data_IF_321598198494
#
_entry.id   IF_321598198494
#
_cell.length_a   1.000
_cell.length_b   1.000
_cell.length_c   1.000
_cell.angle_alpha   90.00
_cell.angle_beta   90.00
_cell.angle_gamma   90.00
#
_symmetry.space_group_name_H-M   'P 1'
#
loop_
_entity.id
_entity.type
_entity.pdbx_description
1 polymer ?
#
# COMPACT_ATOMS: atom_id res chain seq x y z
N UNK A 1 11.75 5.69 27.03
CA UNK A 1 11.00 6.24 26.30
C UNK A 1 11.69 6.65 24.83
N UNK A 2 13.05 5.94 24.88
CA UNK A 2 13.75 5.63 23.51
C UNK A 2 12.93 4.78 22.20
N UNK A 3 12.29 3.79 22.74
CA UNK A 3 11.39 3.13 21.32
C UNK A 3 10.43 3.94 20.82
N UNK A 4 9.38 4.85 21.60
CA UNK A 4 8.84 5.60 21.22
C UNK A 4 9.06 6.73 20.07
N UNK A 5 10.31 7.21 20.17
CA UNK A 5 11.14 7.97 19.40
C UNK A 5 11.21 7.49 18.45
N UNK A 6 11.77 6.53 18.11
CA UNK A 6 12.38 5.47 16.83
C UNK A 6 11.13 5.28 16.02
N UNK A 7 10.22 4.67 16.84
CA UNK A 7 8.81 4.32 16.05
C UNK A 7 8.10 5.36 15.61
N UNK A 8 8.49 6.83 16.42
CA UNK A 8 7.61 8.40 15.34
C UNK A 8 8.37 8.83 14.15
N UNK A 9 9.81 8.50 14.75
CA UNK A 9 10.58 8.93 13.14
C UNK A 9 10.27 7.60 12.16
N UNK A 10 10.17 6.35 12.23
CA UNK A 10 10.00 5.81 10.94
C UNK A 10 8.85 5.89 10.40
N UNK A 11 7.57 6.12 11.43
CA UNK A 11 6.22 6.34 10.83
C UNK A 11 6.51 7.46 9.74
N UNK A 12 7.27 8.79 10.23
CA UNK A 12 7.35 9.89 9.49
C UNK A 12 8.32 9.64 8.32
N UNK A 13 9.15 8.82 7.78
CA UNK A 13 10.22 8.54 7.11
C UNK A 13 8.86 7.30 6.37
N UNK A 14 7.96 6.48 6.80
CA UNK A 14 7.54 5.68 6.22
C UNK A 14 5.80 6.77 4.98
N UNK A 15 5.94 7.61 5.92
CA UNK A 15 5.01 8.65 5.35
C UNK A 15 5.44 9.39 4.41
N UNK A 16 6.46 9.86 4.26
CA UNK A 16 7.38 10.53 3.32
C UNK A 16 7.43 9.83 1.90
N UNK A 17 8.12 8.74 2.37
CA UNK A 17 7.93 7.89 0.99
C UNK A 17 6.38 7.27 0.48
N UNK A 18 5.58 7.23 0.95
CA UNK A 18 3.92 6.78 0.66
C UNK A 18 3.49 8.71 -0.10
N UNK A 19 4.35 9.54 0.09
CA UNK A 19 3.41 10.92 -0.58
C UNK A 19 4.44 11.01 -1.74
N UNK A 20 5.84 10.62 -1.43
CA UNK A 20 6.84 10.44 -3.00
C UNK A 20 6.43 9.22 -3.91
N UNK A 21 5.99 8.57 -3.82
CA UNK A 21 5.37 7.21 -4.22
C UNK A 21 3.77 7.82 -4.65
N UNK A 22 3.07 8.21 -4.49
CA UNK A 22 1.76 8.54 -4.51
C UNK A 22 1.78 9.40 -6.08
N UNK A 23 2.52 10.87 -5.29
CA UNK A 23 2.66 11.19 -6.33
C UNK A 23 3.25 10.58 -7.78
N UNK A 24 4.34 10.12 -8.26
CA UNK A 24 4.21 9.32 -9.30
C UNK A 24 3.86 8.66 -9.68
N UNK A 25 2.92 7.08 -9.18
CA UNK A 25 1.78 7.01 -9.74
C UNK A 25 1.00 7.51 -10.47
N UNK A 26 0.77 8.75 -9.63
CA UNK A 26 -0.69 9.23 -9.86
C UNK A 26 -0.42 10.02 -11.69
N UNK A 27 0.65 10.49 -11.65
CA UNK A 27 0.86 11.35 -13.04
C UNK A 27 0.81 10.34 -13.70
N UNK A 28 0.87 9.04 -13.67
CA UNK A 28 0.97 7.52 -14.74
C UNK A 28 -0.44 7.03 -14.97
N UNK A 29 -0.79 6.80 -13.50
CA UNK A 29 -2.17 6.06 -13.38
C UNK A 29 -3.53 6.91 -13.91
N UNK A 30 -3.19 8.17 -13.81
CA UNK A 30 -4.52 9.16 -14.30
C UNK A 30 -5.64 8.87 -12.91
N UNK A 31 -5.33 8.26 -11.88
CA UNK A 31 -6.12 8.19 -10.39
C UNK A 31 -5.25 8.46 -8.79
N UNK A 32 -5.67 8.45 -8.28
CA UNK A 32 -5.12 8.44 -7.28
C UNK A 32 -4.71 7.10 -6.99
N UNK A 33 -3.33 6.60 -6.20
CA UNK A 33 -3.09 5.57 -5.59
C UNK A 33 -3.71 4.88 -4.75
N UNK A 34 -4.38 3.53 -4.78
CA UNK A 34 -4.91 3.39 -3.57
C UNK A 34 -3.86 2.81 -2.06
N UNK A 35 -4.44 2.12 -1.30
CA UNK A 35 -3.09 1.86 0.07
C UNK A 35 -2.76 0.55 -0.26
N UNK A 36 -3.52 -0.05 -1.30
CA UNK A 36 -2.84 -1.53 -2.29
C UNK A 36 -1.53 -1.19 -2.94
N UNK A 37 -2.23 -0.26 -3.49
CA UNK A 37 -0.50 0.45 -4.75
C UNK A 37 0.09 1.01 -3.91
N UNK A 38 -0.02 1.81 -2.97
CA UNK A 38 1.20 2.11 -2.23
C UNK A 38 2.28 1.63 -1.60
N UNK A 39 1.42 0.12 -1.01
CA UNK A 39 1.95 -0.88 -0.05
C UNK A 39 3.13 -1.63 -1.40
N UNK A 40 2.56 -1.92 -2.89
CA UNK A 40 3.87 -2.79 -3.74
C UNK A 40 4.26 -1.73 -4.34
N UNK A 41 4.35 -0.50 -4.30
CA UNK A 41 5.45 0.33 -4.66
C UNK A 41 6.12 0.33 -3.67
N UNK A 42 5.86 0.40 -2.38
CA UNK A 42 7.03 0.56 -1.01
C UNK A 42 7.70 -0.92 -1.17
N UNK A 43 7.27 -2.34 -1.09
CA UNK A 43 7.47 -3.29 -1.05
C UNK A 43 8.55 -3.51 -2.48
N UNK A 44 8.23 -3.21 -3.37
CA UNK A 44 8.61 -3.75 -5.08
C UNK A 44 9.34 -2.46 -5.92
N UNK A 45 8.70 -0.98 -5.80
CA UNK A 45 9.36 -0.17 -5.96
C UNK A 45 8.56 0.35 -6.72
N UNK A 46 8.05 2.41 -6.83
CA UNK A 46 6.70 2.69 -7.82
C UNK A 46 6.46 2.09 -9.17
N UNK A 47 7.72 1.86 -9.52
CA UNK A 47 7.99 1.52 -11.17
C UNK A 47 7.16 -0.02 -11.48
N UNK A 48 7.60 -0.78 -10.87
CA UNK A 48 7.22 -2.43 -10.72
C UNK A 48 5.58 -2.17 -10.52
N UNK A 49 5.23 -1.62 -9.24
CA UNK A 49 3.98 -1.11 -8.34
C UNK A 49 3.17 -1.15 -10.03
N UNK A 50 3.03 0.34 -10.50
CA UNK A 50 3.04 1.11 -12.13
C UNK A 50 2.55 -0.08 -13.16
N UNK A 51 3.74 -0.46 -13.23
CA UNK A 51 3.42 -1.80 -14.55
C UNK A 51 2.44 -3.14 -14.07
N UNK A 52 2.89 -3.75 -12.56
CA UNK A 52 1.99 -4.26 -12.28
C UNK A 52 0.36 -3.65 -12.61
N UNK A 53 -0.05 -2.78 -12.16
CA UNK A 53 -1.20 -2.08 -12.05
C UNK A 53 -1.79 -2.03 -13.68
N UNK A 54 -1.30 -1.60 -14.50
CA UNK A 54 -1.07 -1.30 -15.56
C UNK A 54 -1.66 -3.15 -16.40
N UNK A 55 -0.56 -3.90 -16.32
CA UNK A 55 -0.64 -5.34 -16.44
C UNK A 55 -2.28 -5.96 -15.85
N UNK A 56 -2.49 -5.86 -14.51
CA UNK A 56 -3.98 -5.77 -14.49
C UNK A 56 -5.14 -5.27 -15.19
N UNK A 57 -4.79 -4.16 -15.41
CA UNK A 57 -6.04 -3.80 -16.55
C UNK A 57 -5.88 -3.85 -17.90
N UNK A 58 -4.41 -4.28 -18.15
CA UNK A 58 -4.74 -4.93 -19.64
C UNK A 58 -4.57 -6.39 -19.93
N UNK A 59 -3.98 -6.97 -18.99
CA UNK A 59 -4.34 -8.35 -19.08
C UNK A 59 -4.32 -8.98 -17.66
N UNK A 60 -5.48 -9.23 -17.00
CA UNK A 60 -6.03 -10.16 -15.68
C UNK A 60 -5.38 -11.31 -15.77
N UNK A 61 -5.64 -11.92 -16.54
CA UNK A 61 -5.28 -13.56 -16.76
C UNK A 61 -4.28 -14.04 -16.96
N UNK A 62 -3.02 -13.10 -17.33
CA UNK A 62 -1.54 -13.54 -17.80
C UNK A 62 -0.88 -14.07 -16.47
N UNK A 63 -0.32 -15.32 -16.98
CA UNK A 63 0.64 -15.84 -15.77
C UNK A 63 1.62 -14.75 -15.49
N UNK A 64 1.92 -14.50 -13.68
CA UNK A 64 3.20 -13.49 -13.25
C UNK A 64 4.11 -13.84 -13.68
N UNK A 65 4.26 -15.25 -14.17
CA UNK A 65 5.83 -15.70 -14.64
C UNK A 65 5.90 -15.10 -15.61
N UNK A 66 5.18 -15.04 -16.76
CA UNK A 66 5.82 -14.35 -18.15
C UNK A 66 5.69 -12.77 -18.13
N UNK A 67 5.21 -11.80 -17.75
CA UNK A 67 5.34 -10.67 -17.35
C UNK A 67 6.01 -10.08 -16.46
N UNK A 68 6.31 -10.64 -15.33
CA UNK A 68 7.24 -10.59 -13.69
C UNK A 68 7.67 -11.68 -13.84
N UNK A 69 8.94 -11.98 -14.11
CA UNK A 69 9.64 -13.33 -13.70
C UNK A 69 10.32 -13.47 -12.11
N UNK A 70 10.95 -11.86 -12.01
CA UNK A 70 11.94 -11.56 -10.92
C UNK A 70 10.28 -11.32 -9.35
N UNK A 71 9.14 -11.50 -9.87
CA UNK A 71 8.21 -11.34 -8.81
C UNK A 71 7.62 -12.94 -8.29
N UNK A 72 7.84 -13.74 -9.22
CA UNK A 72 7.85 -15.27 -8.64
C UNK A 72 8.07 -15.53 -7.51
N UNK A 73 9.08 -15.51 -7.58
CA UNK A 73 9.63 -15.45 -5.62
C UNK A 73 8.58 -15.00 -4.84
N UNK A 74 8.16 -13.68 -5.25
CA UNK A 74 7.10 -13.75 -3.62
C UNK A 74 6.04 -13.60 -4.02
N UNK A 75 5.54 -14.37 -5.24
CA UNK A 75 4.20 -15.33 -5.11
C UNK A 75 4.13 -16.47 -4.77
N UNK A 76 5.13 -17.12 -4.72
CA UNK A 76 5.48 -18.46 -4.65
C UNK A 76 5.21 -18.83 -3.01
N UNK A 77 6.31 -17.60 -2.20
CA UNK A 77 6.29 -17.67 -1.11
C UNK A 77 4.26 -16.99 -0.17
N UNK A 78 3.66 -16.68 -1.28
CA UNK A 78 2.26 -16.48 -1.22
C UNK A 78 1.33 -17.61 -1.34
N UNK A 79 1.83 -18.32 -2.93
CA UNK A 79 0.71 -19.46 -3.18
C UNK A 79 1.09 -21.07 -2.11
N UNK A 80 0.01 -20.70 -0.91
CA UNK A 80 -0.16 -21.98 0.06
C UNK A 80 -0.54 -23.04 -0.38
N UNK A 81 -1.19 -23.25 -1.38
CA UNK A 81 -1.73 -24.62 -1.82
C UNK A 81 -2.20 -24.70 -3.25
N UNK A 82 -2.22 -23.93 -4.14
CA UNK A 82 -2.87 -23.89 -5.44
C UNK A 82 -1.40 -24.27 -6.53
N UNK A 83 -1.52 -25.00 -7.30
CA UNK A 83 -1.08 -25.67 -8.48
C UNK A 83 -0.99 -24.82 -9.81
N UNK A 84 -1.94 -24.04 -9.59
CA UNK A 84 -2.38 -23.21 -10.43
C UNK A 84 -1.28 -21.85 -10.91
N UNK A 85 -1.26 -21.58 -12.14
CA UNK A 85 -0.27 -20.30 -12.30
C UNK A 85 -0.94 -19.43 -11.69
N UNK A 86 -0.42 -18.39 -10.79
CA UNK A 86 -0.40 -17.15 -10.72
C UNK A 86 -0.54 -16.03 -11.28
N UNK A 87 -2.23 -15.74 -11.80
CA UNK A 87 -1.86 -14.77 -12.71
C UNK A 87 -1.37 -13.56 -12.14
N UNK A 88 -1.80 -12.24 -12.62
CA UNK A 88 -1.46 -11.37 -12.32
C UNK A 88 -2.28 -10.48 -12.08
N UNK A 89 -3.99 -10.53 -11.89
CA UNK A 89 -4.81 -10.51 -11.18
C UNK A 89 -5.02 -10.94 -9.55
N UNK A 90 -4.80 -12.18 -9.66
CA UNK A 90 -4.78 -13.01 -8.48
C UNK A 90 -4.18 -12.42 -7.69
N UNK A 91 -2.29 -12.08 -7.58
CA UNK A 91 -1.55 -11.72 -7.47
C UNK A 91 -1.37 -10.46 -6.76
N UNK A 92 -1.77 -9.14 -7.47
CA UNK A 92 -2.53 -8.04 -7.09
C UNK A 92 -3.73 -7.53 -5.77
N UNK A 93 -4.71 -8.74 -6.34
CA UNK A 93 -5.98 -8.81 -5.23
C UNK A 93 -5.25 -9.49 -3.83
N UNK A 94 -4.82 -10.57 -4.27
CA UNK A 94 -3.88 -11.01 -2.66
C UNK A 94 -3.05 -9.66 -1.96
N UNK A 95 -2.22 -8.89 -2.67
CA UNK A 95 -1.48 -8.40 -2.33
C UNK A 95 -2.05 -7.09 -1.17
N UNK A 96 -2.90 -6.07 -2.14
CA UNK A 96 -4.04 -5.39 -1.80
C UNK A 96 -5.16 -5.77 -1.16
N UNK A 97 -5.04 -6.74 -1.12
CA UNK A 97 -6.19 -7.68 -0.09
C UNK A 97 -5.39 -8.16 1.45
N UNK A 98 -4.31 -8.16 1.62
CA UNK A 98 -3.55 -8.23 2.91
C UNK A 98 -3.85 -6.97 3.68
N UNK A 99 -3.61 -5.82 3.13
CA UNK A 99 -3.61 -4.57 3.46
C UNK A 99 -5.07 -4.05 4.41
N UNK A 100 -6.69 -5.07 4.04
CA UNK A 100 -7.43 -5.40 4.52
C UNK A 100 -7.16 -5.93 6.03
N UNK A 101 -6.45 -6.77 6.21
CA UNK A 101 -6.18 -7.58 7.46
C UNK A 101 -4.82 -6.45 8.45
N UNK A 102 -5.21 -6.26 9.80
CA UNK A 102 -4.43 -5.15 10.55
C UNK A 102 -2.93 -5.31 10.71
N UNK A 103 -2.50 -6.46 10.44
CA UNK A 103 -1.23 -6.23 11.02
C UNK A 103 -0.26 -5.79 10.99
N UNK A 104 -0.54 -5.54 9.08
CA UNK A 104 0.70 -5.42 7.74
C UNK A 104 -0.13 -3.72 7.62
N UNK A 105 -0.63 -3.17 8.12
CA UNK A 105 -0.85 -1.67 8.03
C UNK A 105 0.44 -0.61 9.48
N UNK A 106 0.29 -1.82 10.27
CA UNK A 106 1.60 -1.26 11.33
C UNK A 106 2.68 -1.47 10.88
N UNK A 107 2.97 -2.41 9.66
CA UNK A 107 4.44 -2.68 8.72
C UNK A 107 4.92 -1.60 7.96
N UNK A 108 3.81 -0.33 7.77
CA UNK A 108 3.41 1.01 6.87
C UNK A 108 4.45 1.78 7.05
N UNK A 109 4.28 1.97 9.05
CA UNK A 109 4.11 2.78 9.67
C UNK A 109 2.47 3.08 10.66
N UNK A 110 1.34 2.79 9.65
CA UNK A 110 0.21 3.00 9.88
C UNK A 110 -0.34 2.52 11.65
N UNK A 111 0.66 2.39 12.65
CA UNK A 111 0.31 2.89 13.88
C UNK A 111 0.28 3.99 14.48
N UNK A 112 -0.24 4.77 14.40
CA UNK A 112 -1.29 6.24 14.18
C UNK A 112 -1.86 5.72 15.83
N UNK A 113 -1.36 5.39 16.83
CA UNK A 113 -1.49 4.90 17.96
C UNK A 113 -2.50 6.25 18.26
N UNK A 114 -3.72 5.95 18.23
CA UNK A 114 -5.39 6.85 18.91
C UNK A 114 -4.58 7.49 20.23
N UNK A 115 -3.64 8.40 20.37
CA UNK A 115 -3.16 8.62 22.03
C UNK A 115 -4.33 10.01 22.04
N UNK A 116 -5.38 9.78 22.72
CA UNK A 116 -6.56 10.17 23.72
C UNK A 116 -7.78 9.57 24.35
N UNK A 117 -8.09 8.57 23.91
CA UNK A 117 -9.28 7.76 24.36
C UNK A 117 -9.78 6.61 25.05
N UNK A 118 -8.82 6.13 25.62
CA UNK A 118 -9.44 5.03 26.42
C UNK A 118 -9.71 5.19 27.71
N UNK A 119 -10.56 6.16 27.94
CA UNK A 119 -11.74 5.84 28.51
C UNK A 119 -12.91 5.73 27.81
N UNK A 120 -13.57 4.57 28.13
CA UNK A 120 -14.97 4.29 27.58
C UNK A 120 -15.35 5.16 26.75
N UNK A 121 -15.60 4.02 25.09
CA UNK A 121 -16.59 3.74 24.69
C UNK A 121 -16.85 2.42 23.60
N UNK A 122 -17.82 1.54 23.55
CA UNK A 122 -17.80 0.90 22.68
C UNK A 122 -17.67 0.65 21.48
N UNK A 123 -17.40 0.80 20.39
CA UNK A 123 -17.49 0.88 19.31
C UNK A 123 -16.23 0.47 18.11
N UNK A 124 -16.30 -0.61 17.26
CA UNK A 124 -15.52 -1.11 16.67
C UNK A 124 -15.27 0.01 15.48
N UNK A 125 -13.99 0.41 15.80
CA UNK A 125 -13.61 1.13 14.39
C UNK A 125 -13.01 0.28 13.39
N UNK A 126 -13.46 -0.43 12.31
CA UNK A 126 -13.30 -1.32 11.52
C UNK A 126 -12.18 -1.24 10.47
N UNK A 127 -11.10 -1.66 10.46
CA UNK A 127 -9.78 -1.56 10.08
C UNK A 127 -9.60 -1.02 8.57
N UNK A 128 -10.75 -0.90 7.76
CA UNK A 128 -10.43 -0.32 6.68
C UNK A 128 -10.91 1.24 6.67
N UNK A 129 -11.38 1.52 8.38
CA UNK A 129 -11.84 3.07 8.03
C UNK A 129 -10.23 3.66 8.50
N UNK A 130 -9.45 3.11 8.65
CA UNK A 130 -7.71 3.61 9.22
C UNK A 130 -7.10 3.34 8.05
N UNK A 131 -7.17 2.39 7.28
CA UNK A 131 -6.28 2.38 5.68
C UNK A 131 -6.98 3.73 4.59
N UNK A 132 -7.74 3.98 4.79
CA UNK A 132 -8.87 5.36 4.04
C UNK A 132 -8.55 6.62 4.25
N UNK A 133 -8.42 6.36 6.01
CA UNK A 133 -8.43 7.87 6.45
C UNK A 133 -6.93 7.99 6.18
N UNK A 134 -5.74 7.45 6.45
CA UNK A 134 -4.26 7.64 5.62
C UNK A 134 -4.51 7.72 4.37
N UNK A 135 -4.65 7.05 3.29
CA UNK A 135 -4.85 7.07 1.96
C UNK A 135 -5.02 8.58 1.78
N UNK A 136 -6.29 9.51 2.76
CA UNK A 136 -6.28 10.53 2.09
C UNK A 136 -5.99 11.62 2.76
N UNK A 137 -5.23 11.30 3.71
CA UNK A 137 -3.95 12.70 4.25
C UNK A 137 -2.55 12.30 3.20
N UNK A 138 -2.24 11.01 2.90
CA UNK A 138 -1.34 11.49 1.18
C UNK A 138 -1.68 11.55 0.11
N UNK A 139 -3.21 11.55 -0.26
CA UNK A 139 -4.05 12.64 -1.19
C UNK A 139 -3.30 13.74 -0.99
N UNK A 140 -4.21 14.15 0.06
CA UNK A 140 -4.00 15.58 0.55
C UNK A 140 -2.91 16.40 0.70
N UNK A 141 -1.66 16.14 1.05
CA UNK A 141 -0.37 16.43 1.14
C UNK A 141 0.22 16.05 -0.36
N UNK A 142 0.24 15.09 -1.17
CA UNK A 142 0.13 15.27 -2.75
C UNK A 142 0.01 16.67 -3.60
N UNK A 143 -2.01 16.94 -2.94
CA UNK A 143 -2.41 17.97 -4.28
C UNK A 143 -2.19 19.24 -3.23
N UNK A 144 -1.52 19.08 -2.13
CA UNK A 144 -1.08 20.64 -1.77
C UNK A 144 0.19 21.38 -2.22
N UNK A 145 1.26 19.89 -2.77
CA UNK A 145 2.37 19.84 -3.37
C UNK A 145 2.31 20.33 -4.29
N UNK A 146 1.23 20.11 -5.38
CA UNK A 146 1.23 19.96 -6.65
C UNK A 146 1.22 22.14 -6.41
N UNK A 147 -0.19 22.16 -5.81
CA UNK A 147 -0.94 23.84 -5.51
C UNK A 147 0.55 24.82 -5.28
N UNK A 148 1.74 23.85 -4.90
CA UNK A 148 3.03 25.48 -4.17
C UNK A 148 3.64 25.66 -5.28
N UNK A 149 3.42 24.48 -6.27
CA UNK A 149 4.67 24.53 -7.49
C UNK A 149 3.99 25.24 -8.58
N UNK A 150 3.05 25.59 -8.26
CA UNK A 150 2.15 26.68 -9.25
C UNK A 150 2.23 28.08 -9.03
#
# INVERSE_FOLDING_TARGET
MAARADDDFAARIAYSAAVRNAAVMRVVLHRAPTAGDLYIAHVFGASTAIELIQAVDEAPDVALEQRFPTLIGSASAMSNESKDAVTVARFYQRLSGALREPPRLVAIGLDLKSRGQQRQDAGSSSPGTTAMAWQAKVEAEVAKSEKRTQ
#
